data_IF_673752960037
#
_entry.id   IF_673752960037
#
_cell.length_a   1.000
_cell.length_b   1.000
_cell.length_c   1.000
_cell.angle_alpha   90.00
_cell.angle_beta   90.00
_cell.angle_gamma   90.00
#
_symmetry.space_group_name_H-M   'P 1'
#
loop_
_entity.id
_entity.type
_entity.pdbx_description
1 polymer ?
#
# COMPACT_ATOMS: atom_id res chain seq x y z
N UNK A 1 13.64 -5.53 -1.35
CA UNK A 1 13.75 -5.52 -3.00
C UNK A 1 13.94 -4.40 -3.49
N UNK A 2 14.45 -4.73 -4.69
CA UNK A 2 15.29 -2.87 -5.18
C UNK A 2 15.07 -3.30 -6.59
N UNK A 3 14.34 -2.35 -7.33
CA UNK A 3 15.13 -2.14 -9.09
C UNK A 3 15.46 -1.28 -10.10
N UNK A 4 16.20 -2.07 -10.48
CA UNK A 4 17.18 -0.99 -11.50
C UNK A 4 17.31 -1.13 -12.63
N UNK A 5 16.74 0.24 -13.55
CA UNK A 5 17.26 0.23 -15.19
C UNK A 5 18.65 0.61 -14.75
N UNK A 6 19.17 -0.50 -16.25
CA UNK A 6 20.24 -0.60 -16.76
C UNK A 6 20.32 0.05 -18.02
N UNK A 7 21.25 0.00 -18.33
CA UNK A 7 21.80 0.36 -20.24
C UNK A 7 21.40 -1.68 -21.01
N UNK A 8 21.29 -1.69 -22.08
CA UNK A 8 21.38 -3.09 -22.70
C UNK A 8 22.50 -3.93 -22.33
N UNK A 9 23.91 -3.36 -22.54
CA UNK A 9 24.67 -3.95 -22.34
C UNK A 9 25.16 -5.00 -21.26
N UNK A 10 24.50 -4.23 -20.21
CA UNK A 10 24.94 -4.06 -18.77
C UNK A 10 24.03 -5.21 -18.55
N UNK A 11 23.02 -5.98 -18.63
CA UNK A 11 22.06 -7.27 -18.61
C UNK A 11 22.05 -8.31 -19.69
N UNK A 12 23.05 -9.51 -18.61
CA UNK A 12 22.24 -10.68 -18.90
C UNK A 12 21.12 -11.51 -19.22
N UNK A 13 20.23 -11.37 -20.04
CA UNK A 13 19.10 -11.38 -20.61
C UNK A 13 18.63 -12.83 -19.70
N UNK A 14 18.04 -13.05 -19.13
CA UNK A 14 17.39 -14.51 -18.18
C UNK A 14 18.10 -15.32 -17.52
N UNK A 15 19.32 -14.32 -17.33
CA UNK A 15 20.25 -13.93 -15.88
C UNK A 15 19.11 -14.80 -14.39
N UNK A 16 19.16 -15.63 -13.58
CA UNK A 16 19.02 -15.48 -12.16
C UNK A 16 20.29 -16.21 -11.36
N UNK A 17 20.20 -15.38 -10.69
CA UNK A 17 21.54 -15.54 -9.37
C UNK A 17 20.69 -15.77 -8.02
N UNK A 18 21.57 -16.84 -7.35
CA UNK A 18 21.47 -17.06 -5.82
C UNK A 18 22.74 -16.86 -4.89
N UNK A 19 22.39 -15.95 -4.19
CA UNK A 19 23.42 -15.85 -3.49
C UNK A 19 23.28 -16.03 -2.39
N UNK A 20 23.90 -16.99 -1.32
CA UNK A 20 23.45 -17.85 -0.65
C UNK A 20 22.21 -19.09 -0.11
N UNK A 21 22.06 -19.79 0.74
CA UNK A 21 21.09 -21.19 0.26
C UNK A 21 19.64 -20.50 -0.60
N UNK A 22 19.40 -21.64 -1.48
CA UNK A 22 18.09 -21.87 -2.15
C UNK A 22 17.00 -22.45 -1.18
N UNK A 23 15.75 -22.06 -2.14
CA UNK A 23 14.33 -22.61 -1.31
C UNK A 23 14.45 -24.23 -0.62
N UNK A 24 14.91 -24.90 -1.81
CA UNK A 24 15.19 -26.59 -1.23
C UNK A 24 16.16 -26.62 -0.28
N UNK A 25 16.84 -25.56 0.36
CA UNK A 25 18.12 -25.64 1.22
C UNK A 25 17.64 -25.25 2.70
N UNK A 26 16.25 -24.52 2.58
CA UNK A 26 15.77 -23.97 3.76
C UNK A 26 14.89 -24.70 4.69
N UNK A 27 15.08 -25.24 5.83
CA UNK A 27 13.84 -25.64 6.55
C UNK A 27 12.25 -25.47 6.31
N UNK A 28 11.52 -26.47 6.68
CA UNK A 28 9.77 -26.13 6.81
C UNK A 28 9.83 -25.30 8.08
N UNK A 29 8.57 -24.12 7.89
CA UNK A 29 8.82 -23.32 8.91
C UNK A 29 9.57 -22.58 10.03
N UNK A 30 10.96 -22.73 8.78
CA UNK A 30 12.03 -21.95 9.12
C UNK A 30 11.86 -20.32 8.41
N UNK A 31 12.29 -19.20 8.77
CA UNK A 31 12.50 -17.97 8.16
C UNK A 31 13.85 -17.61 7.82
N UNK A 32 14.11 -17.09 6.73
CA UNK A 32 15.85 -16.70 5.91
C UNK A 32 15.54 -14.93 5.76
N UNK A 33 16.76 -14.45 5.98
CA UNK A 33 16.92 -13.09 5.15
C UNK A 33 16.39 -13.64 4.04
N UNK A 34 15.96 -12.00 3.23
CA UNK A 34 15.98 -12.29 1.58
C UNK A 34 15.80 -10.98 0.95
N UNK A 35 16.66 -10.79 0.00
CA UNK A 35 17.29 -9.58 -0.69
C UNK A 35 16.30 -10.17 -2.26
N UNK A 36 15.81 -9.17 -2.81
CA UNK A 36 15.67 -9.42 -4.56
C UNK A 36 15.85 -8.19 -4.96
N UNK A 37 16.90 -8.26 -6.13
CA UNK A 37 17.21 -7.18 -7.09
C UNK A 37 17.00 -7.63 -8.42
N UNK A 38 16.04 -6.93 -9.13
CA UNK A 38 15.69 -6.82 -10.29
C UNK A 38 16.08 -5.70 -11.95
N UNK A 39 17.18 -6.07 -11.91
CA UNK A 39 17.75 -5.45 -13.43
C UNK A 39 17.09 -5.22 -14.67
N UNK A 40 16.38 -4.04 -15.33
CA UNK A 40 16.22 -4.33 -16.07
C UNK A 40 16.38 -3.26 -16.87
N UNK A 41 16.20 -3.47 -18.84
CA UNK A 41 16.57 -2.82 -19.51
C UNK A 41 15.50 -2.87 -20.64
N UNK A 42 15.68 -1.74 -21.46
CA UNK A 42 14.74 -1.40 -22.59
C UNK A 42 14.85 0.32 -23.17
N UNK A 43 14.57 -0.02 -24.01
CA UNK A 43 14.69 1.98 -25.31
C UNK A 43 13.93 2.65 -24.46
N UNK A 44 12.77 2.10 -23.31
CA UNK A 44 11.91 3.57 -22.60
C UNK A 44 11.98 3.25 -21.06
N UNK A 45 13.27 2.17 -20.93
CA UNK A 45 13.12 1.73 -19.38
C UNK A 45 14.14 2.95 -19.02
N UNK A 46 13.42 3.85 -17.77
CA UNK A 46 14.59 5.05 -17.27
C UNK A 46 14.18 4.82 -15.78
N UNK A 47 15.11 5.71 -15.04
CA UNK A 47 15.07 5.21 -13.48
C UNK A 47 13.37 5.49 -13.19
N UNK A 48 12.75 6.79 -13.45
CA UNK A 48 11.32 7.13 -12.95
C UNK A 48 10.42 5.72 -13.41
N UNK A 49 10.72 4.93 -14.12
CA UNK A 49 9.75 3.30 -13.78
C UNK A 49 10.06 2.62 -12.92
N UNK A 50 11.26 2.98 -12.22
CA UNK A 50 11.50 2.08 -11.20
C UNK A 50 10.71 1.59 -10.20
N UNK A 51 10.13 2.01 -9.33
CA UNK A 51 9.18 2.10 -8.57
C UNK A 51 7.81 1.30 -8.84
N UNK A 52 7.29 1.46 -10.14
CA UNK A 52 6.08 1.09 -10.46
C UNK A 52 6.48 -0.26 -10.87
N UNK A 53 7.72 -0.24 -11.59
CA UNK A 53 8.39 -2.08 -11.86
C UNK A 53 8.22 -2.64 -10.35
N UNK A 54 8.96 -2.03 -9.30
CA UNK A 54 9.02 -3.06 -8.30
C UNK A 54 7.82 -3.00 -7.49
N UNK A 55 6.76 -2.56 -7.66
CA UNK A 55 5.42 -2.37 -7.17
C UNK A 55 4.65 -4.01 -7.69
N UNK A 56 5.09 -3.94 -9.04
CA UNK A 56 4.63 -5.52 -9.52
C UNK A 56 5.43 -6.35 -9.14
N UNK A 57 6.75 -6.15 -8.98
CA UNK A 57 6.66 -7.83 -7.92
C UNK A 57 6.18 -8.50 -6.98
N UNK A 58 5.32 -7.61 -6.05
CA UNK A 58 4.13 -7.90 -5.27
C UNK A 58 3.09 -8.57 -5.81
N UNK A 59 2.53 -7.80 -7.15
CA UNK A 59 1.62 -8.32 -7.95
C UNK A 59 1.74 -9.26 -8.31
N UNK A 60 2.70 -9.58 -9.02
CA UNK A 60 3.42 -11.00 -9.56
C UNK A 60 3.39 -12.23 -8.68
N UNK A 61 3.80 -12.51 -7.72
CA UNK A 61 3.77 -12.65 -6.58
C UNK A 61 3.02 -13.70 -6.33
N UNK A 62 1.83 -12.77 -6.01
CA UNK A 62 0.62 -13.04 -5.56
C UNK A 62 0.14 -13.38 -6.63
N UNK A 63 -0.20 -13.95 -7.73
CA UNK A 63 -0.52 -14.71 -8.87
C UNK A 63 0.18 -16.38 -9.04
N UNK A 64 1.35 -16.42 -8.33
CA UNK A 64 1.83 -17.44 -8.38
C UNK A 64 1.05 -18.54 -7.38
N UNK A 65 -0.02 -19.49 -7.66
CA UNK A 65 -0.49 -20.37 -6.53
C UNK A 65 0.53 -21.07 -5.38
N UNK A 66 0.58 -20.83 -3.84
CA UNK A 66 0.41 -20.48 -3.22
C UNK A 66 1.75 -20.25 -2.69
N UNK A 67 2.41 -19.09 -3.37
CA UNK A 67 2.99 -17.85 -2.68
C UNK A 67 2.11 -16.52 -2.58
N UNK A 68 2.77 -16.12 -1.35
CA UNK A 68 2.03 -15.16 -0.69
C UNK A 68 3.32 -13.62 -0.52
N UNK A 69 3.41 -12.89 -1.44
CA UNK A 69 4.20 -11.32 -1.00
C UNK A 69 3.44 -10.58 -0.33
N UNK A 70 4.06 -9.93 0.90
CA UNK A 70 3.59 -9.01 1.63
C UNK A 70 4.38 -8.06 1.43
N UNK A 71 4.31 -6.80 1.85
CA UNK A 71 4.78 -5.51 2.34
C UNK A 71 5.55 -4.75 0.70
N UNK A 72 6.22 -4.00 0.66
CA UNK A 72 7.54 -3.65 -0.62
C UNK A 72 8.41 -2.71 0.18
N UNK A 73 9.62 -3.01 -0.48
CA UNK A 73 10.78 -2.15 -0.49
C UNK A 73 11.98 -2.73 0.35
N UNK A 74 11.97 -1.84 1.79
CA UNK A 74 13.26 -3.08 2.80
C UNK A 74 12.00 -3.71 3.96
N UNK A 75 11.09 -4.52 3.85
CA UNK A 75 10.24 -5.42 5.05
C UNK A 75 9.68 -6.47 3.84
N UNK A 76 9.68 -6.33 3.11
CA UNK A 76 9.01 -7.48 2.35
C UNK A 76 9.19 -8.58 3.09
N UNK A 77 8.07 -9.74 3.06
CA UNK A 77 7.39 -10.99 3.33
C UNK A 77 6.93 -11.77 2.04
N UNK A 78 8.30 -12.86 2.21
CA UNK A 78 7.27 -13.81 0.95
C UNK A 78 7.65 -15.11 1.18
N UNK A 79 6.24 -15.57 1.23
CA UNK A 79 5.43 -17.15 2.33
C UNK A 79 5.11 -18.10 0.93
N UNK A 80 6.08 -19.15 0.91
CA UNK A 80 5.92 -20.24 0.24
C UNK A 80 4.72 -21.07 0.76
N UNK A 81 3.50 -22.03 0.50
CA UNK A 81 2.99 -22.67 1.14
C UNK A 81 3.63 -24.26 0.90
N UNK A 82 3.48 -25.40 1.61
CA UNK A 82 4.21 -26.42 1.58
C UNK A 82 3.33 -27.17 0.30
N UNK A 83 2.33 -27.33 -0.05
CA UNK A 83 1.55 -27.89 -1.20
C UNK A 83 2.97 -27.71 -2.72
N UNK A 84 2.82 -26.15 -2.96
CA UNK A 84 3.18 -25.76 -4.05
C UNK A 84 5.15 -25.99 -4.23
N UNK A 85 5.24 -25.90 -2.76
CA UNK A 85 6.83 -26.39 -2.52
C UNK A 85 6.91 -28.01 -3.11
N UNK A 86 6.30 -29.26 -2.32
CA UNK A 86 5.93 -30.48 -2.57
C UNK A 86 5.42 -30.84 -3.94
N UNK A 87 5.06 -29.93 -4.67
CA UNK A 87 4.72 -29.87 -6.18
C UNK A 87 5.93 -29.45 -7.11
N UNK A 88 7.15 -29.43 -6.27
CA UNK A 88 8.37 -28.58 -7.33
C UNK A 88 8.53 -27.08 -7.52
N UNK A 89 7.92 -26.33 -6.80
CA UNK A 89 7.97 -25.42 -6.66
C UNK A 89 8.45 -24.75 -5.13
N UNK A 90 9.99 -25.04 -5.58
CA UNK A 90 11.16 -24.89 -4.55
C UNK A 90 12.69 -24.55 -4.60
N UNK A 91 12.44 -23.68 -5.87
CA UNK A 91 13.62 -22.67 -6.03
C UNK A 91 13.50 -21.43 -6.42
N UNK A 92 14.35 -20.25 -5.90
CA UNK A 92 14.78 -19.38 -6.45
C UNK A 92 14.57 -19.13 -7.56
N UNK A 93 15.50 -19.97 -8.81
CA UNK A 93 15.68 -19.64 -9.93
C UNK A 93 14.31 -19.97 -10.94
N UNK A 94 13.85 -20.99 -10.60
CA UNK A 94 12.18 -21.32 -10.95
C UNK A 94 11.36 -20.04 -10.42
N UNK A 95 11.41 -19.71 -9.52
CA UNK A 95 10.47 -17.76 -9.37
C UNK A 95 10.95 -16.66 -9.92
N UNK A 96 12.45 -16.93 -9.90
CA UNK A 96 13.09 -15.51 -11.02
C UNK A 96 12.71 -15.82 -12.20
N UNK A 97 12.60 -16.54 -13.29
CA UNK A 97 12.32 -17.01 -14.49
C UNK A 97 10.68 -17.10 -14.61
N UNK A 98 9.62 -16.80 -13.40
CA UNK A 98 8.29 -16.89 -13.80
C UNK A 98 8.35 -15.31 -13.87
N UNK A 99 8.90 -14.51 -12.75
CA UNK A 99 9.01 -13.28 -12.61
C UNK A 99 9.49 -12.67 -13.62
N UNK A 100 10.23 -12.80 -14.88
CA UNK A 100 10.99 -12.50 -15.75
C UNK A 100 9.61 -12.63 -17.10
N UNK A 101 9.30 -13.44 -17.17
CA UNK A 101 7.96 -13.80 -18.22
C UNK A 101 6.98 -12.70 -17.78
N UNK A 102 6.66 -12.83 -16.65
CA UNK A 102 5.27 -11.76 -16.03
C UNK A 102 5.70 -10.18 -16.55
N UNK A 103 7.17 -9.71 -16.26
CA UNK A 103 7.68 -8.72 -16.31
C UNK A 103 7.77 -8.43 -18.05
N UNK A 104 8.11 -9.40 -19.03
CA UNK A 104 8.37 -9.18 -19.87
C UNK A 104 6.84 -9.30 -20.81
N UNK A 105 5.54 -10.23 -20.71
CA UNK A 105 4.78 -9.80 -20.62
C UNK A 105 3.23 -8.78 -20.40
N UNK A 106 3.83 -8.03 -19.12
CA UNK A 106 3.08 -7.27 -18.61
C UNK A 106 3.36 -5.92 -18.95
N UNK A 107 4.58 -5.63 -19.36
CA UNK A 107 5.80 -4.66 -19.74
C UNK A 107 6.35 -4.47 -20.87
N UNK A 108 5.92 -5.12 -22.10
CA UNK A 108 6.76 -5.17 -23.69
C UNK A 108 7.61 -4.11 -23.45
N UNK A 109 7.61 -2.74 -22.75
CA UNK A 109 8.91 -1.91 -22.96
C UNK A 109 10.26 -2.67 -22.64
N UNK A 110 10.33 -4.11 -21.11
CA UNK A 110 11.53 -4.58 -20.99
C UNK A 110 11.72 -5.80 -21.93
N UNK A 111 12.89 -4.93 -22.31
CA UNK A 111 13.48 -6.37 -23.11
C UNK A 111 14.61 -7.45 -22.54
N UNK A 112 15.38 -6.70 -21.46
CA UNK A 112 15.96 -7.76 -21.07
C UNK A 112 15.45 -7.75 -19.31
N UNK A 113 16.10 -8.69 -18.85
CA UNK A 113 15.63 -8.83 -16.79
C UNK A 113 16.82 -9.80 -16.47
N UNK A 114 17.49 -9.40 -15.33
CA UNK A 114 17.96 -10.14 -14.67
C UNK A 114 17.58 -10.20 -13.13
N UNK A 115 17.65 -10.94 -12.35
CA UNK A 115 17.18 -11.55 -11.03
C UNK A 115 18.55 -12.01 -10.03
N UNK A 116 18.24 -11.39 -8.80
CA UNK A 116 19.28 -11.91 -8.18
C UNK A 116 18.62 -11.70 -7.12
N UNK A 117 18.50 -13.30 -6.78
CA UNK A 117 18.09 -13.45 -4.98
C UNK A 117 19.31 -13.75 -3.81
N UNK A 118 19.16 -12.91 -3.04
CA UNK A 118 20.12 -12.79 -1.68
C UNK A 118 19.65 -13.55 -1.06
N UNK A 119 20.17 -14.61 -0.06
CA UNK A 119 19.56 -15.28 1.17
C UNK A 119 20.78 -15.32 2.25
N UNK A 120 21.83 -15.13 1.78
CA UNK A 120 23.26 -14.90 2.54
C UNK A 120 22.50 -13.58 3.71
N UNK A 121 22.76 -13.95 5.13
CA UNK A 121 22.70 -12.74 5.87
C UNK A 121 22.81 -11.43 6.08
N UNK A 122 24.34 -11.66 5.71
CA UNK A 122 25.74 -10.08 5.83
C UNK A 122 25.44 -10.01 4.06
N UNK A 123 25.04 -10.39 3.16
CA UNK A 123 24.80 -9.78 1.91
C UNK A 123 23.67 -8.90 1.73
N UNK A 124 22.55 -9.92 3.07
CA UNK A 124 20.95 -8.70 2.88
C UNK A 124 21.55 -7.77 3.68
N UNK A 125 21.94 -7.80 4.82
CA UNK A 125 22.03 -6.57 5.38
C UNK A 125 22.82 -5.42 4.77
N UNK A 126 23.91 -5.54 3.82
CA UNK A 126 24.77 -4.74 2.54
C UNK A 126 23.71 -4.59 2.05
N UNK A 127 22.96 -4.95 1.08
CA UNK A 127 21.93 -5.22 0.13
C UNK A 127 20.98 -3.98 0.62
N UNK A 128 20.14 -4.20 1.98
CA UNK A 128 19.51 -3.63 2.51
C UNK A 128 19.96 -1.87 2.83
N UNK A 129 21.30 -1.76 2.73
CA UNK A 129 21.80 -0.22 2.72
C UNK A 129 22.33 0.18 1.79
N UNK A 130 22.10 -0.66 0.75
CA UNK A 130 22.10 0.03 -0.73
C UNK A 130 20.81 0.63 -1.46
N UNK A 131 20.14 -0.27 -0.94
CA UNK A 131 18.53 0.06 -1.67
C UNK A 131 17.93 0.81 -0.40
N UNK A 132 18.24 1.30 0.54
CA UNK A 132 17.43 2.15 1.66
C UNK A 132 18.25 3.62 1.12
N UNK A 133 19.49 3.72 0.77
CA UNK A 133 20.36 4.53 -0.03
C UNK A 133 19.08 5.68 -1.24
N UNK A 134 19.24 4.27 -2.42
CA UNK A 134 18.50 4.39 -3.32
C UNK A 134 16.56 5.11 -2.99
N UNK A 135 16.07 4.21 -2.15
CA UNK A 135 14.90 4.74 -1.91
C UNK A 135 14.55 6.12 -1.38
N UNK A 136 15.75 6.71 -0.18
CA UNK A 136 15.75 8.26 -0.14
C UNK A 136 15.60 9.04 -1.10
N UNK A 137 17.00 8.27 -2.07
CA UNK A 137 17.47 9.47 -3.41
C UNK A 137 16.16 9.22 -4.46
N UNK A 138 15.12 8.56 -4.29
CA UNK A 138 14.20 8.42 -5.52
C UNK A 138 13.38 9.80 -4.43
N UNK A 139 12.93 9.09 -3.43
CA UNK A 139 12.17 9.67 -2.69
C UNK A 139 12.04 11.31 -2.46
N UNK A 140 13.33 11.79 -2.32
CA UNK A 140 13.85 13.36 -2.31
C UNK A 140 13.61 14.13 -3.70
N UNK A 141 13.14 13.34 -4.69
CA UNK A 141 12.88 14.05 -6.52
C UNK A 141 11.83 15.18 -5.97
N UNK A 142 10.57 14.09 -5.33
CA UNK A 142 9.56 15.26 -5.19
C UNK A 142 9.22 16.04 -4.44
N UNK A 143 10.38 16.00 -3.30
CA UNK A 143 10.33 17.15 -2.27
C UNK A 143 10.48 18.75 -2.94
N UNK A 144 10.18 19.43 -2.18
CA UNK A 144 10.06 20.97 -3.06
C UNK A 144 8.81 20.82 -3.93
N UNK A 145 8.56 20.02 -4.69
CA UNK A 145 7.33 19.91 -5.77
C UNK A 145 6.00 20.09 -5.44
N UNK A 146 4.93 21.06 -5.39
CA UNK A 146 3.95 21.20 -4.66
C UNK A 146 2.43 20.78 -5.53
N UNK A 147 1.76 20.70 -5.19
CA UNK A 147 0.50 19.53 -5.57
C UNK A 147 -0.49 21.43 -6.75
N UNK A 148 0.30 22.28 -5.83
CA UNK A 148 -0.78 23.73 -6.97
C UNK A 148 -0.02 23.94 -8.18
N UNK A 149 1.54 23.79 -8.34
CA UNK A 149 2.54 24.20 -9.47
C UNK A 149 2.23 22.81 -10.43
N UNK A 150 1.12 21.90 -10.40
CA UNK A 150 1.03 20.94 -11.33
C UNK A 150 -0.18 20.61 -11.95
N UNK A 151 -0.44 20.38 -13.28
CA UNK A 151 -2.14 20.16 -13.54
C UNK A 151 -2.25 19.05 -14.02
N UNK A 152 -1.34 17.79 -13.62
CA UNK A 152 -2.03 16.19 -13.82
C UNK A 152 -1.02 16.18 -12.27
N UNK A 153 -2.12 14.75 -11.69
CA UNK A 153 -2.05 14.47 -10.52
C UNK A 153 -1.86 12.50 -11.64
N UNK A 154 -1.79 11.58 -10.36
CA UNK A 154 -1.38 9.75 -11.28
C UNK A 154 -2.01 9.41 -10.54
N UNK A 155 -3.09 8.16 -11.02
CA UNK A 155 -3.95 7.10 -10.25
C UNK A 155 -3.42 5.82 -10.15
N UNK A 156 -3.44 4.81 -9.62
CA UNK A 156 -2.72 3.71 -9.37
C UNK A 156 -4.10 2.77 -8.92
N UNK A 157 -4.26 1.50 -9.73
CA UNK A 157 -5.38 0.71 -9.86
C UNK A 157 -4.71 -0.97 -9.32
N UNK A 158 -3.39 -0.88 -9.06
CA UNK A 158 -2.50 -1.99 -8.80
C UNK A 158 -3.46 -2.96 -7.81
N UNK A 159 -3.76 -2.08 -6.90
CA UNK A 159 -4.52 -2.93 -5.72
C UNK A 159 -5.94 -3.32 -5.80
N UNK A 160 -6.63 -2.99 -6.84
CA UNK A 160 -8.01 -3.48 -7.08
C UNK A 160 -8.39 -4.61 -7.37
N UNK A 161 -7.97 -5.45 -7.48
CA UNK A 161 -7.81 -7.10 -6.86
C UNK A 161 -8.31 -7.38 -5.22
N UNK A 162 -7.40 -6.62 -4.29
CA UNK A 162 -7.89 -6.96 -3.47
C UNK A 162 -8.70 -5.62 -2.72
N UNK A 163 -8.42 -4.13 -3.25
CA UNK A 163 -9.72 -3.38 -2.78
C UNK A 163 -10.48 -2.42 -4.17
N UNK A 164 -11.53 -3.80 -4.41
CA UNK A 164 -11.80 -2.86 -5.81
C UNK A 164 -11.93 -1.57 -5.73
N UNK A 165 -12.99 -1.02 -4.97
CA UNK A 165 -13.32 0.66 -4.74
C UNK A 165 -11.85 1.21 -4.87
N UNK A 166 -10.83 1.30 -4.61
CA UNK A 166 -9.78 2.08 -3.91
C UNK A 166 -8.97 2.33 -5.73
N UNK A 167 -8.67 3.61 -5.23
CA UNK A 167 -8.20 4.19 -6.21
C UNK A 167 -6.45 5.05 -5.88
N UNK A 168 -5.51 4.77 -5.72
CA UNK A 168 -4.57 5.59 -5.13
C UNK A 168 -4.61 7.10 -6.01
N UNK A 169 -4.60 8.32 -5.25
CA UNK A 169 -4.00 9.20 -6.03
C UNK A 169 -2.74 9.66 -5.68
N UNK A 170 -1.61 9.89 -6.32
CA UNK A 170 -0.29 10.25 -6.41
C UNK A 170 -0.28 11.67 -6.86
N UNK A 171 0.06 12.66 -5.55
CA UNK A 171 0.92 13.76 -6.18
C UNK A 171 2.33 14.23 -5.79
N UNK A 172 2.70 15.52 -5.88
CA UNK A 172 4.32 15.61 -6.08
C UNK A 172 4.37 15.57 -4.03
N UNK A 173 3.15 16.11 -3.57
CA UNK A 173 3.32 15.96 -2.45
C UNK A 173 2.46 14.85 -1.42
N UNK A 174 1.95 14.21 -2.20
CA UNK A 174 1.08 12.55 -1.38
C UNK A 174 1.98 11.61 -2.15
N UNK A 175 2.95 10.78 -1.90
CA UNK A 175 3.47 9.07 -2.52
C UNK A 175 1.91 8.56 -2.51
N UNK A 176 1.83 7.49 -3.59
CA UNK A 176 1.45 6.35 -3.12
C UNK A 176 1.49 5.67 -1.86
N UNK A 177 0.37 5.13 -1.06
CA UNK A 177 -0.21 5.02 0.01
C UNK A 177 1.08 3.89 0.81
N UNK A 178 1.12 2.91 -0.47
CA UNK A 178 2.17 2.19 -0.58
C UNK A 178 3.72 2.47 -0.60
N UNK A 179 3.99 3.71 -0.55
CA UNK A 179 5.37 4.17 -0.72
C UNK A 179 6.24 3.95 -1.95
N UNK A 180 5.70 3.37 -2.54
CA UNK A 180 6.50 3.17 -3.96
C UNK A 180 6.60 3.65 -4.74
N UNK A 181 5.01 4.54 -5.01
CA UNK A 181 5.49 5.19 -6.51
C UNK A 181 5.38 7.22 -5.89
N UNK A 182 6.17 7.38 -6.56
CA UNK A 182 6.12 8.62 -6.41
C UNK A 182 5.32 9.54 -7.78
N UNK A 183 5.11 11.18 -7.51
CA UNK A 183 4.59 11.44 -8.87
C UNK A 183 5.63 11.37 -10.05
N UNK A 184 7.20 11.06 -9.88
CA UNK A 184 7.89 11.18 -11.03
C UNK A 184 7.10 9.78 -11.30
N UNK A 185 7.45 8.57 -11.32
CA UNK A 185 7.08 6.80 -11.32
C UNK A 185 5.48 7.20 -11.99
N UNK A 186 4.69 7.63 -11.67
CA UNK A 186 3.70 8.04 -12.09
C UNK A 186 3.76 8.34 -13.42
N UNK A 187 4.10 9.48 -13.27
CA UNK A 187 4.23 10.01 -14.95
C UNK A 187 5.15 9.56 -15.89
N UNK A 188 5.83 8.94 -15.77
CA UNK A 188 6.78 7.81 -16.23
C UNK A 188 6.19 6.92 -16.76
N UNK A 189 5.45 6.17 -15.93
CA UNK A 189 4.59 5.01 -16.35
C UNK A 189 3.20 5.57 -17.11
N UNK A 190 2.43 6.28 -16.68
CA UNK A 190 1.49 6.81 -17.76
C UNK A 190 1.93 7.71 -18.97
N UNK A 191 2.85 7.58 -19.33
CA UNK A 191 3.35 7.95 -20.62
C UNK A 191 3.75 6.93 -21.53
N UNK A 192 4.47 5.83 -20.88
CA UNK A 192 4.38 4.70 -21.54
C UNK A 192 3.50 3.59 -21.54
N UNK A 193 2.55 3.45 -20.30
CA UNK A 193 1.37 2.84 -20.98
C UNK A 193 0.29 3.97 -20.37
N UNK A 194 -0.53 4.47 -21.26
CA UNK A 194 -1.56 5.70 -21.18
C UNK A 194 -2.87 4.98 -20.44
N UNK A 195 -2.79 3.92 -20.56
CA UNK A 195 -4.27 2.90 -20.82
C UNK A 195 -3.84 1.72 -19.77
N UNK A 196 -2.55 1.66 -18.60
CA UNK A 196 -2.30 0.80 -17.90
C UNK A 196 -2.75 1.43 -16.64
N UNK A 197 -2.11 0.51 -15.82
CA UNK A 197 -3.13 0.40 -14.26
C UNK A 197 -2.35 1.63 -13.33
N UNK A 198 -1.30 2.20 -14.29
CA UNK A 198 -0.77 4.09 -13.32
C UNK A 198 -1.42 4.59 -14.74
N UNK A 199 -2.26 5.48 -14.25
CA UNK A 199 -2.28 6.65 -15.77
C UNK A 199 -2.68 8.01 -15.08
N UNK A 200 -2.81 8.88 -16.35
CA UNK A 200 -3.60 10.69 -15.49
C UNK A 200 -4.70 10.70 -14.92
N UNK A 201 -4.38 11.43 -14.00
CA UNK A 201 -5.38 12.27 -13.89
C UNK A 201 -5.49 13.94 -13.99
N UNK A 202 -6.01 14.03 -14.65
CA UNK A 202 -6.61 15.92 -14.61
C UNK A 202 -6.85 16.09 -12.52
N UNK A 203 -6.02 17.22 -12.62
CA UNK A 203 -6.29 17.76 -11.28
C UNK A 203 -7.63 19.00 -11.33
N UNK A 204 -7.66 19.63 -11.72
CA UNK A 204 -8.91 19.71 -12.58
C UNK A 204 -8.68 21.22 -11.16
N UNK A 205 -10.13 21.93 -11.45
CA UNK A 205 -10.61 22.97 -10.40
C UNK A 205 -9.79 22.59 -8.57
N UNK A 206 -9.30 23.49 -7.98
CA UNK A 206 -9.62 23.63 -7.04
C UNK A 206 -10.94 23.79 -5.83
N UNK A 207 -11.45 22.52 -5.57
CA UNK A 207 -12.60 22.85 -4.35
C UNK A 207 -12.82 23.22 -3.28
N UNK A 208 -11.64 22.98 -2.63
CA UNK A 208 -11.38 23.39 -0.91
C UNK A 208 -9.89 23.00 -1.17
N UNK A 209 -8.89 23.89 -0.95
CA UNK A 209 -7.37 23.64 -0.90
C UNK A 209 -7.14 23.53 0.63
N UNK A 210 -7.64 23.47 1.49
CA UNK A 210 -7.40 23.20 2.79
C UNK A 210 -7.17 21.69 3.14
N UNK A 211 -8.50 20.98 2.87
CA UNK A 211 -8.57 19.24 2.78
C UNK A 211 -8.35 18.81 1.58
N UNK A 212 -7.85 19.59 0.64
CA UNK A 212 -7.46 18.96 -0.82
C UNK A 212 -8.13 18.21 -1.39
N UNK A 213 -9.08 18.97 -2.39
CA UNK A 213 -10.30 18.90 -2.68
C UNK A 213 -10.15 19.03 -4.00
N UNK A 214 -10.14 17.68 -5.30
CA UNK A 214 -10.08 18.54 -6.37
C UNK A 214 -11.24 17.87 -7.61
N UNK A 215 -11.53 18.39 -8.65
CA UNK A 215 -13.14 18.30 -9.20
C UNK A 215 -12.55 16.72 -10.41
N UNK A 216 -11.38 17.12 -10.78
CA UNK A 216 -10.68 16.68 -11.42
C UNK A 216 -9.95 14.75 -10.81
N UNK A 217 -10.08 15.39 -9.77
CA UNK A 217 -9.56 13.68 -8.59
C UNK A 217 -10.96 12.99 -8.61
N UNK A 218 -12.02 13.84 -7.89
CA UNK A 218 -13.61 13.48 -7.64
C UNK A 218 -13.91 12.76 -9.07
N UNK A 219 -13.54 13.40 -10.02
CA UNK A 219 -14.68 12.79 -11.23
C UNK A 219 -13.65 11.26 -11.85
N UNK A 220 -12.52 10.88 -11.76
CA UNK A 220 -11.58 9.95 -11.90
C UNK A 220 -12.14 8.63 -10.58
N UNK A 221 -12.06 9.48 -9.35
CA UNK A 221 -12.47 8.07 -8.33
C UNK A 221 -13.69 7.57 -8.87
N UNK A 222 -14.66 9.13 -8.71
CA UNK A 222 -15.93 7.78 -9.41
C UNK A 222 -16.48 6.96 -10.49
N UNK A 223 -15.63 7.13 -11.26
CA UNK A 223 -15.48 6.63 -12.48
C UNK A 223 -14.74 4.87 -12.34
N UNK A 224 -13.65 5.04 -11.60
CA UNK A 224 -12.33 3.96 -11.14
C UNK A 224 -13.16 3.28 -9.97
N UNK A 225 -13.80 3.84 -9.45
CA UNK A 225 -14.54 3.00 -7.92
C UNK A 225 -16.22 2.35 -8.42
N UNK A 226 -16.17 2.31 -10.10
CA UNK A 226 -17.52 2.01 -9.79
C UNK A 226 -18.49 3.10 -9.38
N UNK A 227 -18.41 3.82 -8.94
CA UNK A 227 -19.34 4.74 -8.77
C UNK A 227 -20.04 4.84 -7.39
N UNK A 228 -18.44 3.93 -6.58
CA UNK A 228 -19.15 3.85 -4.96
C UNK A 228 -18.46 5.58 -4.18
N UNK A 229 -17.29 5.64 -4.93
CA UNK A 229 -16.71 6.61 -4.02
C UNK A 229 -16.97 7.96 -5.11
N UNK A 230 -17.79 8.74 -5.34
CA UNK A 230 -17.82 10.38 -5.48
C UNK A 230 -16.90 11.41 -5.06
N UNK A 231 -16.06 11.45 -3.93
CA UNK A 231 -15.62 12.34 -3.59
C UNK A 231 -14.44 11.98 -2.50
N UNK A 232 -12.93 12.75 -2.65
CA UNK A 232 -12.38 12.62 -1.87
C UNK A 232 -11.42 14.05 -1.16
N UNK A 233 -11.13 13.98 -0.13
CA UNK A 233 -10.17 14.59 0.74
C UNK A 233 -8.68 13.99 0.78
N UNK A 234 -7.74 14.83 0.21
CA UNK A 234 -6.32 14.14 -0.04
C UNK A 234 -5.70 14.40 1.33
N UNK A 235 -5.96 15.95 2.23
CA UNK A 235 -5.40 16.11 3.40
C UNK A 235 -6.12 15.96 4.47
N UNK A 236 -7.32 15.25 4.60
CA UNK A 236 -7.86 15.26 6.04
C UNK A 236 -8.34 13.70 6.10
N UNK A 237 -8.47 13.09 6.95
CA UNK A 237 -8.78 12.17 7.42
C UNK A 237 -10.08 12.53 7.91
N UNK A 238 -10.93 13.12 7.88
CA UNK A 238 -12.44 12.98 8.20
C UNK A 238 -13.82 13.66 6.83
N UNK A 239 -15.05 13.24 6.81
CA UNK A 239 -15.61 13.33 6.07
C UNK A 239 -15.48 12.71 4.97
N UNK A 240 -14.52 13.09 3.83
CA UNK A 240 -14.39 11.64 2.59
C UNK A 240 -12.82 11.63 2.74
N UNK A 241 -12.41 10.78 3.80
CA UNK A 241 -10.73 10.45 3.40
C UNK A 241 -10.43 9.35 2.43
N UNK A 242 -9.11 9.62 2.27
CA UNK A 242 -9.05 8.96 1.17
C UNK A 242 -8.87 7.61 1.33
N UNK A 243 -9.11 6.59 0.22
CA UNK A 243 -9.83 5.37 0.65
C UNK A 243 -8.45 4.65 0.66
N UNK A 244 -8.15 3.19 1.58
CA UNK A 244 -6.90 2.44 1.33
C UNK A 244 -6.84 1.10 1.28
N UNK A 245 -5.75 0.62 0.26
CA UNK A 245 -6.21 -1.01 -0.33
C UNK A 245 -5.79 -1.86 1.05
N UNK A 246 -4.73 -1.79 1.83
CA UNK A 246 -4.13 -2.45 2.75
C UNK A 246 -2.71 -2.35 2.39
N UNK A 247 -2.04 -2.61 1.51
CA UNK A 247 -0.95 -2.25 1.28
C UNK A 247 0.25 -0.49 2.05
N UNK A 248 -0.11 -0.19 2.84
CA UNK A 248 0.17 1.21 3.31
C UNK A 248 1.01 1.05 3.87
N UNK A 249 2.05 2.11 4.24
CA UNK A 249 3.81 1.82 5.25
C UNK A 249 2.74 2.14 6.31
N UNK A 250 2.12 2.89 6.68
CA UNK A 250 1.37 3.12 8.21
C UNK A 250 0.24 3.63 8.27
N UNK A 251 -0.77 4.04 9.15
CA UNK A 251 -1.76 4.29 9.67
C UNK A 251 -1.66 5.44 10.27
N UNK A 252 -1.80 6.67 9.85
CA UNK A 252 -2.93 7.47 10.80
C UNK A 252 -4.18 7.37 11.56
N UNK A 253 -4.36 7.00 12.79
CA UNK A 253 -5.60 6.90 13.33
C UNK A 253 -6.16 7.85 14.40
N UNK A 254 -6.99 8.24 14.64
CA UNK A 254 -7.62 9.66 15.69
C UNK A 254 -7.61 8.81 16.64
N UNK A 255 -7.37 9.71 17.97
CA UNK A 255 -7.93 8.95 18.83
C UNK A 255 -8.47 10.15 20.01
N UNK A 256 -10.05 9.89 19.55
CA UNK A 256 -11.16 10.96 20.20
C UNK A 256 -10.97 11.25 21.79
N UNK A 257 -10.34 10.54 22.76
CA UNK A 257 -10.16 11.01 24.01
C UNK A 257 -9.24 11.96 24.20
N UNK A 258 -8.26 12.53 23.52
CA UNK A 258 -7.31 13.30 23.16
C UNK A 258 -7.63 14.46 22.15
N UNK A 259 -8.57 14.24 21.26
CA UNK A 259 -8.71 14.82 19.82
C UNK A 259 -7.05 15.08 19.14
N UNK A 260 -6.95 13.86 19.09
CA UNK A 260 -5.32 13.82 18.41
C UNK A 260 -5.11 12.90 17.76
N UNK A 261 -4.21 12.42 16.73
CA UNK A 261 -3.75 11.68 15.54
C UNK A 261 -2.40 10.52 16.77
N UNK A 262 -3.00 9.57 16.27
CA UNK A 262 -1.84 8.71 16.31
C UNK A 262 -1.29 8.01 14.77
N UNK A 263 -0.15 7.48 15.04
CA UNK A 263 0.76 6.61 13.98
C UNK A 263 1.30 5.29 14.05
N UNK A 264 1.21 4.31 13.71
CA UNK A 264 1.43 3.14 13.32
C UNK A 264 2.05 2.70 12.21
N UNK A 265 3.37 2.07 11.83
CA UNK A 265 4.35 1.74 11.06
C UNK A 265 3.87 0.24 11.24
N UNK A 266 3.94 -0.45 9.62
CA UNK A 266 4.08 -1.85 9.66
C UNK A 266 4.66 -3.12 10.06
N UNK A 267 6.06 -2.03 10.40
CA UNK A 267 7.17 -2.92 10.96
C UNK A 267 7.27 -2.64 12.90
N UNK A 268 6.26 -2.40 13.60
CA UNK A 268 5.76 -1.99 14.73
C UNK A 268 5.41 -3.42 15.23
N UNK A 269 6.03 -3.55 15.94
CA UNK A 269 5.53 -5.50 17.09
C UNK A 269 4.72 -4.96 17.92
N UNK A 270 4.75 -3.42 18.58
CA UNK A 270 4.10 -3.08 19.68
C UNK A 270 2.75 -2.61 19.67
N UNK A 271 2.22 -2.48 20.37
CA UNK A 271 0.70 -1.74 20.59
C UNK A 271 0.57 -0.54 21.08
N UNK A 272 -0.55 -0.02 20.17
CA UNK A 272 -0.28 1.36 20.23
C UNK A 272 -0.83 1.85 21.79
N UNK A 273 -0.99 3.05 21.98
CA UNK A 273 -1.56 3.54 22.83
C UNK A 273 -2.97 3.31 23.40
N UNK A 274 -3.80 2.94 21.96
CA UNK A 274 -5.01 2.16 22.59
C UNK A 274 -5.29 1.04 22.36
N UNK A 275 -4.02 -0.15 22.65
CA UNK A 275 -4.28 -1.54 22.93
C UNK A 275 -3.74 -2.47 21.59
N UNK A 276 -4.30 -1.63 20.68
CA UNK A 276 -4.35 -2.28 18.97
C UNK A 276 -2.84 -2.23 18.40
N UNK A 277 -2.59 -3.70 18.28
CA UNK A 277 -1.72 -3.92 17.26
C UNK A 277 -1.74 -3.10 15.71
N UNK A 278 -0.70 -2.82 14.78
CA UNK A 278 -0.65 -2.37 13.51
C UNK A 278 -2.08 -3.24 12.85
N UNK A 279 -2.19 -4.88 12.79
CA UNK A 279 -2.73 -5.40 12.07
C UNK A 279 -4.15 -5.15 12.31
N UNK A 280 -5.18 -4.91 13.49
CA UNK A 280 -5.83 -4.72 13.90
C UNK A 280 -6.28 -3.28 13.15
N UNK A 281 -5.30 -2.24 13.16
CA UNK A 281 -5.98 -0.95 12.52
C UNK A 281 -5.59 -0.88 11.48
N UNK A 282 -4.10 -1.84 10.50
CA UNK A 282 -4.54 -1.63 9.22
C UNK A 282 -6.02 -2.42 8.59
N UNK A 283 -6.56 -3.67 9.52
CA UNK A 283 -7.93 -4.01 9.18
C UNK A 283 -9.20 -3.31 9.04
N UNK A 284 -8.98 -1.79 9.96
CA UNK A 284 -10.58 -0.90 10.06
C UNK A 284 -10.06 0.23 9.04
N UNK A 285 -8.85 -0.27 8.75
CA UNK A 285 -9.03 1.07 7.09
C UNK A 285 -9.29 0.73 5.78
N UNK A 286 -8.15 -0.71 5.44
CA UNK A 286 -8.17 -1.49 4.38
C UNK A 286 -9.33 -1.56 4.17
N UNK A 287 -9.68 -2.69 2.89
CA UNK A 287 -10.52 -3.23 1.66
C UNK A 287 -11.19 -1.54 0.27
N UNK A 288 -10.58 -0.34 0.54
CA UNK A 288 -11.11 0.87 -0.56
C UNK A 288 -12.27 1.46 -0.16
N UNK A 289 -12.51 1.42 1.50
CA UNK A 289 -13.19 2.19 2.42
C UNK A 289 -13.17 3.31 2.43
N UNK A 290 -13.46 4.96 2.76
CA UNK A 290 -13.87 5.90 3.25
C UNK A 290 -14.00 5.38 4.38
N UNK A 291 -13.40 5.72 5.89
CA UNK A 291 -13.22 5.38 7.27
C UNK A 291 -12.62 6.96 8.09
N UNK A 292 -13.84 7.36 8.63
CA UNK A 292 -13.17 8.92 9.36
C UNK A 292 -12.31 7.97 10.41
N UNK A 293 -11.22 9.51 10.91
CA UNK A 293 -10.55 9.20 11.71
C UNK A 293 -9.24 8.26 11.28
N UNK A 294 -9.14 7.35 9.87
CA UNK A 294 -8.28 7.01 9.40
C UNK A 294 -7.67 6.68 8.29
N UNK A 295 -6.23 7.19 8.09
CA UNK A 295 -5.46 7.11 6.87
C UNK A 295 -4.85 6.20 7.07
N UNK A 296 -4.16 5.65 5.42
CA UNK A 296 -3.47 4.45 4.95
C UNK A 296 -2.47 5.01 4.31
N UNK A 297 -1.16 5.49 5.18
CA UNK A 297 -0.09 6.43 4.51
C UNK A 297 0.84 5.90 4.13
N UNK A 298 1.61 6.80 3.50
CA UNK A 298 3.52 6.14 2.91
C UNK A 298 4.24 7.42 4.00
N UNK A 299 5.60 7.06 4.37
CA UNK A 299 6.19 7.77 5.36
C UNK A 299 6.55 8.88 4.43
N UNK A 300 6.57 9.11 3.63
CA UNK A 300 6.87 10.48 2.44
C UNK A 300 5.74 11.36 2.06
N UNK A 301 4.88 11.08 2.30
CA UNK A 301 3.69 11.84 3.09
C UNK A 301 3.27 12.08 4.49
N UNK A 302 3.90 11.18 4.98
CA UNK A 302 4.20 12.00 6.79
C UNK A 302 4.97 13.03 6.63
N UNK A 303 6.21 13.24 5.66
CA UNK A 303 6.89 14.10 5.65
C UNK A 303 6.83 15.57 4.61
N UNK A 304 5.21 15.82 4.12
CA UNK A 304 4.46 16.53 3.47
C UNK A 304 4.08 17.65 4.48
N UNK A 305 4.01 18.63 4.08
CA UNK A 305 3.27 19.53 4.87
C UNK A 305 1.73 19.50 4.72
N UNK A 306 1.39 18.67 3.29
CA UNK A 306 0.11 18.46 3.31
C UNK A 306 -0.36 17.16 3.86
N UNK A 307 -0.04 16.65 5.15
CA UNK A 307 0.19 15.56 5.84
C UNK A 307 -1.11 16.07 6.93
N UNK A 308 -2.35 15.56 6.93
CA UNK A 308 -3.54 16.01 7.40
C UNK A 308 -3.34 17.08 7.59
N UNK A 309 -3.52 18.20 6.49
CA UNK A 309 -2.91 19.65 6.82
C UNK A 309 -5.00 20.38 7.19
N UNK A 310 -5.65 19.55 6.73
CA UNK A 310 -7.04 20.22 7.23
C UNK A 310 -7.44 19.88 8.80
N UNK A 311 -6.35 18.95 9.11
CA UNK A 311 -7.04 18.23 10.43
C UNK A 311 -5.88 19.31 11.83
N UNK A 312 -5.50 19.39 11.04
CA UNK A 312 -4.24 20.92 12.14
C UNK A 312 -2.66 20.02 11.89
N UNK A 313 -2.49 18.93 11.14
CA UNK A 313 -1.27 18.38 10.78
C UNK A 313 -0.35 17.82 12.02
N UNK A 314 0.96 18.94 12.14
CA UNK A 314 2.06 18.32 13.32
C UNK A 314 1.08 18.59 14.67
N UNK A 315 0.19 19.47 14.90
CA UNK A 315 -0.10 19.94 16.32
C UNK A 315 -0.77 19.27 16.72
N UNK A 316 -1.52 18.40 15.87
CA UNK A 316 -2.34 17.27 16.43
C UNK A 316 -2.10 15.58 16.21
N UNK A 317 -0.25 15.86 16.20
CA UNK A 317 0.24 14.11 16.44
C UNK A 317 0.38 14.20 17.68
N UNK A 318 0.15 13.01 18.24
CA UNK A 318 0.35 12.56 19.96
C UNK A 318 1.20 11.51 20.04
N UNK A 319 1.14 10.68 19.08
CA UNK A 319 2.13 9.47 19.54
C UNK A 319 2.27 8.92 17.43
N UNK A 320 3.35 8.37 18.01
CA UNK A 320 4.27 7.17 17.08
C UNK A 320 5.36 6.81 17.30
N UNK A 321 5.18 5.10 17.03
CA UNK A 321 6.63 4.85 17.39
C UNK A 321 8.14 5.36 17.25
N UNK A 322 8.67 5.14 17.98
CA UNK A 322 10.04 6.00 18.12
C UNK A 322 11.06 6.30 16.43
N UNK A 323 10.78 4.48 15.94
CA UNK A 323 11.39 4.56 14.65
C UNK A 323 10.69 5.08 14.01
N UNK A 324 9.25 5.19 13.39
CA UNK A 324 8.71 6.29 12.50
C UNK A 324 9.37 7.88 12.91
N UNK A 325 8.99 8.24 14.34
CA UNK A 325 9.54 9.68 14.68
C UNK A 325 11.28 9.88 14.01
N UNK A 326 12.13 8.78 14.60
CA UNK A 326 13.42 8.88 13.44
C UNK A 326 13.34 9.34 12.51
N UNK A 327 13.05 8.47 11.65
CA UNK A 327 12.57 8.69 9.96
C UNK A 327 12.00 9.96 9.80
N UNK A 328 11.16 10.48 10.30
CA UNK A 328 10.42 11.60 9.62
C UNK A 328 11.20 12.91 10.68
N UNK A 329 11.85 12.62 11.70
CA UNK A 329 12.86 13.69 12.68
C UNK A 329 12.80 14.93 11.80
N UNK A 330 14.08 15.00 10.81
CA UNK A 330 13.94 16.55 10.28
C UNK A 330 12.41 17.48 9.06
N UNK A 331 11.46 16.08 9.45
CA UNK A 331 10.00 17.38 8.68
C UNK A 331 9.15 17.74 10.21
N UNK A 332 9.19 17.00 11.02
CA UNK A 332 8.61 17.45 12.45
C UNK A 332 8.87 18.99 12.58
N UNK A 333 7.96 19.82 12.96
CA UNK A 333 8.61 21.04 13.52
C UNK A 333 9.61 21.19 15.01
N UNK A 334 10.70 22.05 14.60
CA UNK A 334 11.34 21.93 16.14
C UNK A 334 10.30 21.73 17.39
N UNK A 335 9.68 22.90 17.42
CA UNK A 335 8.81 22.77 18.70
C UNK A 335 7.64 21.93 18.65
N UNK A 336 7.69 20.93 18.29
CA UNK A 336 6.56 19.68 18.17
C UNK A 336 7.09 18.46 18.33
N UNK A 337 8.76 18.17 18.06
CA UNK A 337 9.43 17.20 18.04
C UNK A 337 9.49 16.55 19.80
N UNK A 338 9.80 17.55 21.10
CA UNK A 338 9.85 16.84 21.81
C UNK A 338 8.11 16.97 23.11
N UNK A 339 7.28 17.36 21.96
CA UNK A 339 5.86 17.04 22.21
C UNK A 339 5.06 15.63 21.81
N UNK A 340 5.31 15.22 20.81
CA UNK A 340 5.20 13.66 20.26
C UNK A 340 5.60 12.53 21.02
N UNK A 341 4.87 11.40 21.71
CA UNK A 341 5.05 10.81 23.19
C UNK A 341 5.36 9.63 21.68
N UNK A 342 5.59 8.29 22.15
CA UNK A 342 6.52 7.67 22.05
C UNK A 342 6.13 6.16 22.65
N UNK A 343 6.25 5.00 22.27
CA UNK A 343 5.97 3.46 23.05
C UNK A 343 7.41 3.67 24.56
N UNK A 344 7.92 4.79 24.33
CA UNK A 344 8.71 4.74 25.02
C UNK A 344 8.40 5.81 26.33
N UNK A 345 7.59 6.63 25.94
CA UNK A 345 7.02 7.55 26.89
C UNK A 345 5.45 7.57 27.68
N UNK A 346 4.89 6.87 26.68
CA UNK A 346 3.31 6.67 26.74
C UNK A 346 3.00 4.82 26.37
N UNK A 347 2.74 4.19 26.86
CA UNK A 347 1.73 2.79 26.37
C UNK A 347 -0.07 2.93 26.73
N UNK A 348 0.11 4.16 27.54
CA UNK A 348 -2.13 3.86 27.59
C UNK A 348 -2.64 4.89 27.41
N UNK A 349 -3.86 5.23 27.49
CA UNK A 349 -4.54 6.97 27.06
C UNK A 349 -3.78 7.46 28.29
N UNK A 350 -4.31 7.15 29.25
CA UNK A 350 -4.50 8.05 30.73
C UNK A 350 -2.66 8.48 31.19
N UNK A 351 -2.08 7.67 30.96
CA UNK A 351 -0.61 7.91 30.90
C UNK A 351 -0.03 9.41 30.00
N UNK A 352 -0.90 9.30 28.29
CA UNK A 352 -0.28 9.91 27.39
C UNK A 352 -1.17 11.29 27.95
N UNK A 353 -2.38 11.54 28.01
CA UNK A 353 -3.21 12.80 28.59
C UNK A 353 -1.74 13.73 29.43
N UNK A 354 -1.53 13.38 30.45
CA UNK A 354 -1.16 14.03 31.54
C UNK A 354 0.80 14.37 30.72
N UNK A 355 1.25 13.44 30.13
CA UNK A 355 1.99 13.54 29.22
C UNK A 355 2.15 14.67 28.24
N UNK A 356 0.68 14.52 27.76
CA UNK A 356 0.56 16.09 26.76
C UNK A 356 0.64 17.56 27.44
N UNK A 357 -0.52 17.21 28.17
CA UNK A 357 -0.79 18.43 29.70
C UNK A 357 1.09 19.01 29.82
N UNK A 358 1.67 17.81 30.76
CA UNK A 358 3.20 18.48 30.90
C UNK A 358 4.50 19.07 29.75
N UNK A 359 3.75 18.43 28.66
CA UNK A 359 4.35 18.49 27.49
C UNK A 359 3.97 20.08 26.76
N UNK A 360 3.40 20.51 27.07
CA UNK A 360 2.14 21.75 26.64
C UNK A 360 2.06 21.45 25.14
N UNK A 361 1.73 20.40 24.68
CA UNK A 361 1.34 19.95 22.93
C UNK A 361 -0.17 20.74 22.90
N UNK A 362 0.30 21.67 21.65
CA UNK A 362 -1.18 22.28 21.42
C UNK A 362 -2.26 21.45 21.18
N UNK A 363 -3.08 20.15 21.02
CA UNK A 363 -3.96 19.48 21.36
C UNK A 363 -4.50 19.80 22.74
N UNK A 364 -4.46 19.74 23.42
CA UNK A 364 -4.57 20.48 24.86
C UNK A 364 -5.68 21.84 24.57
N UNK A 365 -5.16 22.59 24.02
CA UNK A 365 -5.96 23.62 24.48
C UNK A 365 -7.33 23.18 23.31
N UNK A 366 -7.28 22.56 22.69
CA UNK A 366 -8.73 21.68 21.72
C UNK A 366 -9.43 21.15 22.90
N UNK A 367 -9.06 20.71 24.13
CA UNK A 367 -9.84 20.15 24.82
C UNK A 367 -10.57 21.04 25.91
N UNK A 368 -10.19 22.59 26.18
CA UNK A 368 -10.83 23.45 26.51
C UNK A 368 -12.14 24.25 25.58
N UNK A 369 -12.14 24.00 24.32
CA UNK A 369 -13.09 24.29 23.12
C UNK A 369 -14.18 23.07 22.90
N UNK A 370 -14.30 22.19 23.82
CA UNK A 370 -15.47 21.22 23.36
C UNK A 370 -16.50 21.66 24.07
N UNK A 371 -17.39 22.09 23.52
CA UNK A 371 -18.68 21.82 23.58
C UNK A 371 -19.15 21.12 24.50
N UNK A 372 -19.61 21.12 25.62
CA UNK A 372 -20.82 19.86 26.00
C UNK A 372 -21.66 19.60 25.01
N UNK A 373 -21.31 18.20 24.88
CA UNK A 373 -22.34 16.99 23.97
C UNK A 373 -23.32 18.21 22.88
N UNK A 374 -22.57 18.36 21.30
CA UNK A 374 -23.27 17.89 20.13
C UNK A 374 -22.55 16.30 20.11
N UNK A 375 -23.12 15.52 20.19
CA UNK A 375 -23.00 13.97 19.36
C UNK A 375 -22.93 14.26 18.45
N UNK A 376 -21.83 14.20 17.74
CA UNK A 376 -21.46 14.35 16.32
C UNK A 376 -22.65 13.12 15.57
N UNK A 377 -23.56 13.71 14.66
CA UNK A 377 -24.64 13.05 14.09
C UNK A 377 -23.59 12.48 12.79
N UNK A 378 -23.56 11.00 13.10
CA UNK A 378 -22.48 10.43 11.96
C UNK A 378 -23.30 10.91 10.40
N UNK A 379 -22.25 11.67 10.02
CA UNK A 379 -22.65 11.87 8.34
C UNK A 379 -24.04 10.95 8.13
N UNK A 380 -24.50 11.28 7.23
CA UNK A 380 -25.71 10.17 7.06
C UNK A 380 -24.75 8.90 6.55
N UNK A 381 -25.02 7.94 7.09
CA UNK A 381 -24.38 6.54 6.49
C UNK A 381 -24.88 6.32 5.21
N UNK A 382 -24.27 6.39 4.37
CA UNK A 382 -24.88 5.99 2.80
C UNK A 382 -25.11 4.41 3.53
N UNK A 383 -26.56 3.83 2.97
CA UNK A 383 -26.81 2.53 3.49
C UNK A 383 -25.61 1.84 3.12
N UNK A 384 -24.37 1.23 3.99
CA UNK A 384 -23.79 0.38 3.32
C UNK A 384 -24.50 -0.77 2.55
N UNK A 385 -24.67 -0.79 1.25
CA UNK A 385 -24.30 -1.82 0.68
C UNK A 385 -23.62 -3.19 0.91
N UNK A 386 -24.16 -3.82 1.62
CA UNK A 386 -23.26 -4.95 2.38
C UNK A 386 -22.64 -5.54 1.03
N UNK A 387 -21.08 -5.95 0.96
CA UNK A 387 -20.63 -5.87 -0.01
C UNK A 387 -21.06 -7.11 -0.86
N UNK A 388 -20.87 -7.24 -1.92
CA UNK A 388 -21.65 -8.09 -2.68
C UNK A 388 -19.88 -8.68 -2.84
N UNK A 389 -19.68 -9.54 -2.34
CA UNK A 389 -18.65 -10.51 -2.57
C UNK A 389 -18.98 -11.23 -4.14
N UNK A 390 -18.01 -10.77 -4.73
CA UNK A 390 -18.27 -11.28 -6.23
C UNK A 390 -17.18 -13.08 -6.01
N UNK A 391 -18.29 -13.72 -6.04
CA UNK A 391 -17.90 -15.43 -5.55
C UNK A 391 -16.34 -15.41 -6.45
N UNK A 392 -15.25 -15.84 -5.85
CA UNK A 392 -14.36 -16.16 -6.18
C UNK A 392 -14.49 -17.35 -6.86
N UNK A 393 -14.04 -17.73 -7.98
CA UNK A 393 -14.17 -19.57 -8.88
C UNK A 393 -12.86 -19.91 -8.78
N UNK A 394 -12.80 -20.00 -7.48
CA UNK A 394 -11.80 -21.68 -7.36
C UNK A 394 -12.04 -22.51 -8.50
N UNK A 395 -11.33 -22.69 -9.74
CA UNK A 395 -11.25 -23.56 -10.06
C UNK A 395 -11.31 -25.17 -9.42
N UNK A 396 -11.92 -26.27 -9.74
CA UNK A 396 -12.30 -27.13 -8.79
C UNK A 396 -11.22 -28.31 -9.80
N UNK A 397 -10.35 -28.93 -9.55
CA UNK A 397 -9.29 -29.73 -9.83
C UNK A 397 -10.20 -31.24 -9.90
N UNK A 398 -10.32 -31.80 -11.21
CA UNK A 398 -10.57 -32.77 -11.53
C UNK A 398 -10.98 -34.15 -10.54
N UNK A 399 -11.64 -34.63 -9.63
CA UNK A 399 -12.21 -35.26 -9.18
C UNK A 399 -13.59 -35.70 -9.44
N UNK A 400 -13.82 -37.18 -9.67
CA UNK A 400 -15.54 -37.00 -9.98
C UNK A 400 -16.34 -36.94 -9.18
N UNK A 401 -17.67 -35.55 -9.56
CA UNK A 401 -18.70 -35.41 -8.17
C UNK A 401 -18.76 -33.81 -8.39
N UNK A 402 -19.98 -33.23 -8.84
CA UNK A 402 -20.52 -32.28 -8.70
C UNK A 402 -19.59 -30.56 -8.32
N UNK A 403 -20.15 -29.47 -8.93
CA UNK A 403 -19.50 -28.18 -8.04
C UNK A 403 -19.84 -28.17 -7.19
N UNK A 404 -19.04 -27.69 -5.99
CA UNK A 404 -19.03 -26.92 -5.01
C UNK A 404 -19.26 -25.65 -4.57
N UNK A 405 -20.19 -24.64 -4.31
CA UNK A 405 -20.00 -23.24 -4.50
C UNK A 405 -20.22 -23.21 -2.74
N UNK A 406 -19.05 -22.95 -1.89
CA UNK A 406 -19.15 -22.45 -0.71
C UNK A 406 -19.25 -20.89 -0.46
N UNK A 407 -20.09 -20.09 -0.09
CA UNK A 407 -20.67 -18.91 0.10
C UNK A 407 -20.32 -18.76 1.73
N UNK A 408 -19.09 -17.49 2.05
CA UNK A 408 -19.17 -17.60 3.58
C UNK A 408 -19.73 -15.97 3.74
N UNK A 409 -20.85 -16.10 4.50
CA UNK A 409 -21.21 -15.05 4.80
C UNK A 409 -22.17 -14.34 3.57
N UNK A 410 -22.35 -14.52 2.81
CA UNK A 410 -23.43 -13.96 2.09
C UNK A 410 -25.11 -14.64 1.88
N UNK A 411 -25.74 -13.59 2.03
CA UNK A 411 -27.24 -13.85 2.19
C UNK A 411 -27.71 -13.76 0.48
N UNK A 412 -28.32 -14.92 -0.17
CA UNK A 412 -28.97 -15.14 -1.49
C UNK A 412 -30.28 -15.08 -1.59
N UNK A 413 -30.98 -13.97 -2.23
CA UNK A 413 -32.16 -13.87 -2.07
C UNK A 413 -32.50 -13.99 -3.19
N UNK A 414 -33.23 -15.26 -3.77
CA UNK A 414 -33.40 -15.40 -5.33
C UNK A 414 -35.00 -16.27 -5.12
N UNK A 415 -36.09 -15.98 -6.28
CA UNK A 415 -37.25 -16.40 -6.63
C UNK A 415 -36.98 -18.15 -7.04
N UNK A 416 -35.76 -18.27 -7.99
CA UNK A 416 -35.13 -19.31 -8.36
C UNK A 416 -33.88 -19.51 -8.72
N UNK A 417 -33.16 -20.24 -8.36
CA UNK A 417 -31.45 -20.69 -8.96
C UNK A 417 -31.64 -21.91 -9.88
N UNK A 418 -30.90 -21.57 -10.93
CA UNK A 418 -31.17 -22.55 -11.86
C UNK A 418 -29.83 -22.79 -12.27
N UNK A 419 -29.20 -24.42 -11.58
CA UNK A 419 -27.44 -24.44 -12.27
C UNK A 419 -27.81 -25.30 -13.74
N UNK A 420 -27.23 -24.75 -14.81
CA UNK A 420 -26.77 -25.54 -16.08
C UNK A 420 -25.85 -26.10 -15.87
N UNK A 421 -25.24 -27.76 -15.65
CA UNK A 421 -24.69 -28.36 -15.86
C UNK A 421 -24.35 -28.60 -17.92
N UNK A 422 -23.00 -28.41 -18.31
CA UNK A 422 -22.22 -28.90 -19.71
C UNK A 422 -22.94 -30.24 -19.87
N UNK A 423 -23.72 -30.80 -20.40
CA UNK A 423 -23.18 -31.89 -21.00
C UNK A 423 -22.52 -32.51 -21.88
N UNK A 424 -21.94 -33.22 -21.51
CA UNK A 424 -20.22 -33.98 -21.84
C UNK A 424 -20.75 -34.96 -23.08
N UNK A 425 -20.57 -33.97 -24.39
CA UNK A 425 -20.81 -34.34 -25.60
C UNK A 425 -20.36 -35.88 -25.88
N UNK A 426 -20.89 -36.91 -25.55
CA UNK A 426 -20.36 -38.12 -26.08
C UNK A 426 -20.30 -38.70 -27.62
N UNK A 427 -19.27 -38.11 -27.97
CA UNK A 427 -18.99 -38.72 -29.59
C UNK A 427 -18.14 -40.08 -29.30
N UNK A 428 -18.79 -41.03 -29.34
CA UNK A 428 -19.26 -42.51 -29.96
C UNK A 428 -18.29 -42.33 -31.71
N UNK A 429 -17.40 -42.91 -31.80
CA UNK A 429 -16.54 -42.93 -33.08
C UNK A 429 -15.48 -43.12 -33.02
#
# INVERSE_FOLDING_TARGET
ELVKARSMDAIEDGKVTVIGPDMKDLGQGSSSPLGILIEVAGEQVEQDLEGVIERRIHYYCNYIEGLMHLNQRYDIWLRLNKKSYEKGFNSFHLLGQVLMRLFKSELPIIKKTQITFITDPEKVREFKKEAMKTYDERDAKARGLKDEEVDSFYGCTLCQSFAPSHICIITPQRYANCGAISWFDGRAAAKVDPKGPVFTVARGEIVDSLKGEFSGVNQTIKDKSLGEIERVYMYSAFGYPHTSCGCFEAVAFYIPEVDGFGIVHRDFKGQTVNGLPFSTMADSTAGGRQVDGFHGVSIEYLRSTKFLQADGGWDRIVWMPSVVKERVKAFIPTEMEPKILTEKDASTLDSMKDLLKSKNHPVVERWKEAPVETALEPAPRQPSKEPTLMPTLIPATSGAGGIKIILKGAKITAKKVILKVPKESTSRG
#
